data_IF_895871621390
#
_entry.id   IF_895871621390
#
_cell.length_a   1.000
_cell.length_b   1.000
_cell.length_c   1.000
_cell.angle_alpha   90.00
_cell.angle_beta   90.00
_cell.angle_gamma   90.00
#
_symmetry.space_group_name_H-M   'P 1'
#
loop_
_entity.id
_entity.type
_entity.pdbx_description
1 polymer ?
#
# COMPACT_ATOMS: atom_id res chain seq x y z
N UNK A 1 -21.68 -21.68 -11.81
CA UNK A 1 -20.31 -20.49 -12.33
C UNK A 1 -20.52 -19.16 -12.63
N UNK A 2 -22.07 -18.75 -13.23
CA UNK A 2 -22.18 -17.80 -13.78
C UNK A 2 -22.35 -16.79 -12.59
N UNK A 3 -22.84 -17.21 -11.19
CA UNK A 3 -22.79 -16.24 -10.22
C UNK A 3 -21.54 -16.18 -9.72
N UNK A 4 -20.78 -16.87 -9.57
CA UNK A 4 -19.83 -16.98 -8.76
C UNK A 4 -18.66 -15.62 -9.32
N UNK A 5 -18.42 -15.79 -10.80
CA UNK A 5 -18.16 -15.09 -11.74
C UNK A 5 -18.53 -13.08 -11.55
N UNK A 6 -19.92 -13.29 -11.94
CA UNK A 6 -20.76 -11.99 -11.00
C UNK A 6 -20.25 -11.50 -9.65
N UNK A 7 -20.04 -12.30 -8.86
CA UNK A 7 -19.80 -11.69 -7.93
C UNK A 7 -18.31 -10.65 -7.49
N UNK A 8 -17.47 -11.79 -7.87
CA UNK A 8 -15.87 -11.61 -8.32
C UNK A 8 -16.05 -10.03 -9.14
N UNK A 9 -16.16 -10.34 -10.14
CA UNK A 9 -16.91 -8.72 -10.97
C UNK A 9 -16.94 -7.81 -10.42
N UNK A 10 -18.00 -7.79 -9.21
CA UNK A 10 -18.59 -6.94 -8.70
C UNK A 10 -18.02 -6.30 -7.68
N UNK A 11 -17.22 -7.45 -6.69
CA UNK A 11 -15.71 -7.28 -5.37
C UNK A 11 -15.02 -6.48 -6.36
N UNK A 12 -14.70 -6.69 -7.52
CA UNK A 12 -13.14 -6.27 -8.57
C UNK A 12 -13.55 -4.82 -8.43
N UNK A 13 -14.90 -4.38 -9.46
CA UNK A 13 -15.37 -3.24 -9.97
C UNK A 13 -15.72 -2.31 -8.40
N UNK A 14 -16.17 -2.89 -7.11
CA UNK A 14 -16.51 -2.15 -6.32
C UNK A 14 -15.44 -1.54 -5.72
N UNK A 15 -14.27 -2.52 -5.56
CA UNK A 15 -12.93 -1.73 -5.45
C UNK A 15 -12.11 -0.41 -6.43
N UNK A 16 -12.18 -0.78 -7.60
CA UNK A 16 -12.29 0.40 -8.59
C UNK A 16 -12.84 1.51 -8.68
N UNK A 17 -14.24 1.62 -7.76
CA UNK A 17 -15.04 2.81 -7.45
C UNK A 17 -14.30 3.04 -6.57
N UNK A 18 -14.26 2.90 -5.22
CA UNK A 18 -13.53 3.15 -3.98
C UNK A 18 -12.01 3.40 -4.17
N UNK A 19 -11.33 3.21 -4.76
CA UNK A 19 -10.41 4.01 -5.49
C UNK A 19 -10.43 5.30 -6.51
N UNK A 20 -11.42 4.95 -7.44
CA UNK A 20 -11.56 6.44 -7.91
C UNK A 20 -11.88 7.36 -7.17
N UNK A 21 -13.09 7.06 -6.23
CA UNK A 21 -13.31 8.03 -4.84
C UNK A 21 -11.90 8.56 -4.03
N UNK A 22 -11.24 7.98 -3.75
CA UNK A 22 -10.01 8.14 -3.18
C UNK A 22 -8.82 9.19 -3.89
N UNK A 23 -8.66 8.82 -4.99
CA UNK A 23 -8.45 9.38 -6.26
C UNK A 23 -8.63 10.94 -6.30
N UNK A 24 -10.21 11.44 -5.98
CA UNK A 24 -10.99 12.27 -6.35
C UNK A 24 -10.75 13.40 -4.74
N UNK A 25 -10.58 12.45 -3.53
CA UNK A 25 -10.72 12.96 -2.13
C UNK A 25 -9.12 13.70 -1.88
N UNK A 26 -8.20 13.04 -2.69
CA UNK A 26 -6.58 13.47 -2.86
C UNK A 26 -6.80 14.68 -3.37
N UNK A 27 -8.14 15.17 -4.67
CA UNK A 27 -7.86 16.67 -4.99
C UNK A 27 -7.80 17.68 -4.15
N UNK A 28 -8.43 17.41 -2.76
CA UNK A 28 -9.17 18.57 -2.35
C UNK A 28 -7.88 19.29 -1.58
N UNK A 29 -8.16 20.31 -0.86
CA UNK A 29 -7.11 21.22 -0.08
C UNK A 29 -7.15 21.11 1.61
N UNK A 30 -5.91 20.33 1.85
CA UNK A 30 -6.40 20.43 3.58
C UNK A 30 -5.37 21.09 3.89
N UNK A 31 -5.35 22.04 4.93
CA UNK A 31 -4.60 22.96 5.52
C UNK A 31 -3.35 23.00 5.61
N UNK A 32 -3.10 22.11 7.20
CA UNK A 32 -1.74 21.91 6.99
C UNK A 32 -2.08 20.35 7.83
N UNK A 33 -0.50 19.71 7.60
CA UNK A 33 -0.63 18.23 7.78
C UNK A 33 0.31 18.59 8.90
N UNK A 34 -0.11 18.06 10.81
CA UNK A 34 1.31 17.73 11.68
C UNK A 34 2.33 17.02 11.02
N UNK A 35 3.34 17.85 11.84
CA UNK A 35 4.75 17.21 11.52
C UNK A 35 4.99 15.42 12.07
N UNK A 36 4.50 15.87 13.38
CA UNK A 36 4.41 14.35 14.05
C UNK A 36 3.61 13.80 13.47
N UNK A 37 2.23 13.45 13.03
CA UNK A 37 1.55 12.57 12.32
C UNK A 37 2.21 11.80 10.84
N UNK A 38 2.79 12.74 10.35
CA UNK A 38 4.13 13.15 8.67
C UNK A 38 5.03 11.81 9.66
N UNK A 39 5.82 12.01 10.59
CA UNK A 39 7.21 11.41 10.81
C UNK A 39 6.80 9.95 11.19
N UNK A 40 5.41 10.28 11.68
CA UNK A 40 5.18 8.71 12.46
C UNK A 40 4.84 7.89 11.35
N UNK A 41 3.83 8.64 10.31
CA UNK A 41 3.47 7.51 8.95
C UNK A 41 4.72 7.24 7.97
N UNK A 42 5.61 8.37 7.95
CA UNK A 42 6.68 7.83 7.46
C UNK A 42 7.68 6.30 8.15
N UNK A 43 7.41 6.34 9.23
CA UNK A 43 8.11 4.93 10.44
C UNK A 43 7.24 3.92 9.65
N UNK A 44 5.47 4.35 9.88
CA UNK A 44 4.97 3.06 9.46
C UNK A 44 5.66 2.35 8.22
N UNK A 45 5.33 3.21 6.96
CA UNK A 45 5.97 3.17 5.55
C UNK A 45 7.62 2.42 5.21
N UNK A 46 8.24 2.94 6.22
CA UNK A 46 10.19 2.57 6.71
C UNK A 46 9.58 1.29 7.08
N UNK A 47 8.88 0.89 7.74
CA UNK A 47 9.26 -0.36 8.87
C UNK A 47 9.88 -1.97 7.65
N UNK A 48 10.51 -2.34 8.39
CA UNK A 48 11.09 -3.36 7.80
C UNK A 48 11.83 -3.55 7.23
N UNK A 49 12.37 -2.43 6.22
CA UNK A 49 13.73 -1.75 6.06
C UNK A 49 14.76 -1.24 6.62
N UNK A 50 16.34 -1.65 5.66
CA UNK A 50 17.41 -1.03 6.33
C UNK A 50 17.31 0.82 6.50
N UNK A 51 18.21 1.18 7.29
CA UNK A 51 18.22 2.76 7.64
C UNK A 51 18.22 3.04 6.35
N UNK A 52 19.53 2.89 5.36
CA UNK A 52 20.12 3.18 4.48
C UNK A 52 19.25 3.51 3.08
N UNK A 53 18.29 2.34 3.24
CA UNK A 53 17.18 2.25 2.10
C UNK A 53 16.07 3.18 2.46
N UNK A 54 15.99 3.09 3.85
CA UNK A 54 15.06 4.38 3.92
C UNK A 54 15.14 5.90 4.31
N UNK A 55 16.50 5.73 4.18
CA UNK A 55 17.09 7.25 4.33
C UNK A 55 17.11 7.93 2.55
N UNK A 56 17.24 6.64 1.58
CA UNK A 56 16.99 6.71 0.38
C UNK A 56 15.81 7.31 -0.06
N UNK A 57 15.21 6.56 0.37
CA UNK A 57 13.48 6.47 -0.04
C UNK A 57 12.49 7.60 0.44
N UNK A 58 12.88 8.29 1.62
CA UNK A 58 12.55 9.35 2.62
C UNK A 58 11.55 10.04 1.69
N UNK A 59 11.84 10.79 0.76
CA UNK A 59 11.30 11.75 -0.03
C UNK A 59 10.05 11.18 -0.39
N UNK A 60 10.13 9.71 -1.18
CA UNK A 60 8.92 9.19 -1.51
C UNK A 60 7.97 8.67 -0.53
N UNK A 61 8.58 8.38 0.63
CA UNK A 61 7.95 8.13 1.90
C UNK A 61 7.01 9.28 2.56
N UNK A 62 7.29 10.47 2.28
CA UNK A 62 6.79 11.73 2.42
C UNK A 62 5.70 11.87 1.87
N UNK A 63 6.11 11.92 0.11
CA UNK A 63 4.63 11.82 -0.61
C UNK A 63 3.47 11.07 -0.33
N UNK A 64 3.91 10.09 0.02
CA UNK A 64 3.10 8.89 0.12
C UNK A 64 2.22 9.13 1.47
N UNK A 65 2.94 9.10 2.59
CA UNK A 65 2.67 9.80 3.74
C UNK A 65 1.75 11.08 3.65
N UNK A 66 2.16 12.33 3.09
CA UNK A 66 1.07 13.57 3.04
C UNK A 66 -0.31 13.05 2.66
N UNK A 67 -0.02 12.32 1.07
CA UNK A 67 -1.57 11.86 0.46
C UNK A 67 -2.25 11.33 1.58
N UNK A 68 -1.46 10.05 2.07
CA UNK A 68 -2.52 8.95 3.07
C UNK A 68 -3.12 9.65 4.40
N UNK A 69 -2.33 10.68 4.93
CA UNK A 69 -2.75 11.42 6.08
C UNK A 69 -3.99 12.67 5.44
N UNK A 70 -3.57 13.28 4.50
CA UNK A 70 -4.81 13.97 3.92
C UNK A 70 -5.98 13.10 3.45
N UNK A 71 -6.34 12.31 2.72
CA UNK A 71 -7.19 11.48 2.62
C UNK A 71 -7.74 11.18 3.90
N UNK A 72 -7.07 10.45 4.92
CA UNK A 72 -7.69 10.20 6.54
C UNK A 72 -8.09 11.07 7.14
N UNK A 73 -7.49 12.60 6.91
CA UNK A 73 -8.24 13.84 7.58
C UNK A 73 -9.48 14.06 7.18
N UNK A 74 -9.55 13.82 5.48
CA UNK A 74 -10.94 14.11 4.74
C UNK A 74 -12.03 13.22 5.51
N UNK A 75 -11.48 11.87 5.43
CA UNK A 75 -12.72 10.78 5.68
C UNK A 75 -12.98 10.95 7.00
N UNK A 76 -12.30 10.94 7.97
CA UNK A 76 -12.41 11.53 9.45
C UNK A 76 -13.56 12.60 9.49
N UNK A 77 -13.12 13.86 8.87
CA UNK A 77 -14.07 14.96 9.16
C UNK A 77 -15.42 15.06 8.54
N UNK A 78 -15.18 13.62 7.41
CA UNK A 78 -16.70 13.32 6.89
C UNK A 78 -17.34 12.18 7.68
N UNK A 79 -17.07 11.21 8.06
CA UNK A 79 -17.55 10.50 9.05
C UNK A 79 -17.93 11.04 9.99
N UNK A 80 -16.91 11.70 10.95
CA UNK A 80 -17.79 12.39 11.99
C UNK A 80 -18.95 13.33 12.42
N UNK A 81 -18.84 14.49 11.07
CA UNK A 81 -20.12 15.25 10.43
C UNK A 81 -21.76 14.12 10.20
N UNK A 82 -21.08 13.14 9.53
CA UNK A 82 -22.39 11.73 9.34
C UNK A 82 -22.56 10.87 10.26
N UNK A 83 -21.72 11.21 11.72
CA UNK A 83 -22.03 10.31 12.74
C UNK A 83 -21.86 8.52 12.69
N UNK A 84 -20.77 8.54 11.72
CA UNK A 84 -20.54 7.28 11.43
C UNK A 84 -19.85 6.70 12.41
N UNK A 85 -20.39 5.48 13.14
CA UNK A 85 -19.59 4.79 14.34
C UNK A 85 -19.74 3.58 13.92
N UNK A 86 -18.82 2.57 14.00
CA UNK A 86 -18.37 1.10 13.92
C UNK A 86 -18.97 0.21 15.37
N UNK A 87 -19.76 -0.05 15.05
CA UNK A 87 -20.43 -1.12 16.10
C UNK A 87 -19.95 -2.47 16.39
N UNK A 88 -19.82 -2.83 17.72
CA UNK A 88 -18.68 -4.29 17.74
C UNK A 88 -19.44 -5.64 17.12
N UNK A 89 -20.54 -5.18 16.62
CA UNK A 89 -21.34 -6.35 15.76
C UNK A 89 -20.65 -6.26 14.54
N UNK A 90 -20.65 -5.04 13.59
CA UNK A 90 -20.20 -4.81 12.38
C UNK A 90 -18.44 -5.26 12.80
N UNK A 91 -17.43 -5.16 13.79
CA UNK A 91 -16.44 -5.69 13.92
C UNK A 91 -16.69 -7.11 13.89
N UNK A 92 -17.40 -8.11 14.83
CA UNK A 92 -17.35 -9.48 14.79
C UNK A 92 -17.91 -9.86 13.18
N UNK A 93 -18.35 -8.95 12.77
CA UNK A 93 -18.94 -9.88 11.35
C UNK A 93 -18.06 -9.32 10.37
N UNK A 94 -16.49 -8.66 10.30
CA UNK A 94 -15.53 -8.54 9.86
C UNK A 94 -14.52 -9.44 9.86
N UNK A 95 -14.55 -10.27 11.17
CA UNK A 95 -13.74 -11.22 11.88
C UNK A 95 -14.15 -12.30 11.21
N UNK A 96 -15.42 -12.49 11.66
CA UNK A 96 -15.80 -13.61 10.74
C UNK A 96 -15.38 -13.98 9.12
N UNK A 97 -15.65 -12.65 8.62
CA UNK A 97 -15.75 -13.17 6.90
C UNK A 97 -13.66 -13.13 6.90
N UNK A 98 -13.17 -13.13 7.81
CA UNK A 98 -11.27 -13.35 7.28
C UNK A 98 -11.28 -14.47 7.96
N UNK A 99 -12.16 -15.04 8.67
CA UNK A 99 -12.23 -16.88 9.52
C UNK A 99 -12.65 -17.35 8.60
N UNK A 100 -13.58 -16.77 7.17
CA UNK A 100 -13.97 -17.40 6.30
C UNK A 100 -13.41 -17.45 5.01
N UNK A 101 -12.59 -16.82 4.55
CA UNK A 101 -11.32 -16.84 3.68
C UNK A 101 -9.90 -17.83 4.58
N UNK A 102 -9.94 -17.77 5.61
CA UNK A 102 -8.70 -19.17 6.21
C UNK A 102 -9.20 -20.59 7.33
N UNK A 103 -9.88 -21.03 5.83
CA UNK A 103 -10.62 -22.58 6.50
C UNK A 103 -9.60 -22.94 6.95
N UNK A 104 -9.78 -23.84 7.87
CA UNK A 104 -8.55 -24.90 8.90
C UNK A 104 -7.62 -23.93 10.03
N UNK A 105 -8.03 -22.33 10.21
CA UNK A 105 -7.43 -21.81 10.83
C UNK A 105 -7.94 -20.76 11.59
N UNK A 106 -8.98 -20.90 11.98
CA UNK A 106 -10.19 -20.41 12.50
C UNK A 106 -10.03 -20.11 13.94
N UNK A 107 -9.66 -20.73 14.37
CA UNK A 107 -8.54 -20.82 16.14
C UNK A 107 -7.73 -19.68 16.58
N UNK A 108 -7.03 -19.75 15.43
CA UNK A 108 -5.72 -18.73 14.80
C UNK A 108 -6.19 -17.23 14.89
N UNK A 109 -6.54 -17.25 13.72
CA UNK A 109 -7.53 -15.93 13.25
C UNK A 109 -8.25 -14.81 14.76
N UNK A 110 -8.74 -15.86 15.18
CA UNK A 110 -9.54 -15.70 16.25
C UNK A 110 -8.80 -15.43 17.76
N UNK A 111 -7.84 -16.33 17.81
CA UNK A 111 -6.35 -15.63 19.23
C UNK A 111 -5.38 -14.50 19.22
N UNK A 112 -5.35 -14.02 16.92
CA UNK A 112 -4.74 -13.31 16.55
C UNK A 112 -5.65 -11.91 17.38
N UNK A 113 -6.83 -11.81 16.93
CA UNK A 113 -8.04 -10.51 17.55
C UNK A 113 -7.61 -10.43 18.74
N UNK A 114 -7.61 -11.81 19.30
CA UNK A 114 -7.82 -11.42 21.11
C UNK A 114 -6.63 -10.91 21.84
N UNK A 115 -5.57 -11.27 21.32
CA UNK A 115 -4.04 -11.45 21.60
C UNK A 115 -3.49 -9.98 20.91
N UNK A 116 -4.39 -9.37 19.87
CA UNK A 116 -3.33 -7.76 19.34
C UNK A 116 -4.52 -7.09 19.27
N UNK A 117 -4.86 -6.00 20.30
CA UNK A 117 -5.47 -5.02 20.40
C UNK A 117 -5.08 -3.76 19.27
N UNK A 118 -4.07 -3.66 18.84
CA UNK A 118 -4.11 -3.14 18.10
C UNK A 118 -4.13 -3.33 16.09
N UNK A 119 -4.16 -5.21 16.66
CA UNK A 119 -4.99 -5.48 15.01
C UNK A 119 -6.19 -5.11 14.86
N UNK A 120 -7.16 -5.57 16.30
CA UNK A 120 -8.48 -4.94 16.21
C UNK A 120 -8.93 -3.34 16.15
N UNK A 121 -8.13 -2.77 16.01
CA UNK A 121 -7.93 -1.46 16.11
C UNK A 121 -7.81 -0.96 14.71
N UNK A 122 -6.71 -1.32 14.08
CA UNK A 122 -6.72 -1.05 12.97
C UNK A 122 -8.07 -2.12 11.88
N UNK A 123 -8.41 -2.99 12.23
CA UNK A 123 -9.58 -3.56 11.64
C UNK A 123 -10.86 -2.81 11.66
N UNK A 124 -11.31 -2.17 12.99
CA UNK A 124 -11.98 -1.23 13.13
C UNK A 124 -11.60 -0.10 12.31
N UNK A 125 -10.32 0.53 12.04
CA UNK A 125 -10.61 1.37 10.97
C UNK A 125 -10.42 1.36 9.80
N UNK A 126 -10.36 0.37 9.47
CA UNK A 126 -10.83 -0.67 8.25
C UNK A 126 -12.51 -0.73 8.13
N UNK A 127 -12.56 -1.06 8.67
CA UNK A 127 -14.42 -0.86 8.74
C UNK A 127 -14.92 0.68 8.26
N UNK A 128 -14.38 1.23 9.23
CA UNK A 128 -14.57 2.80 9.43
C UNK A 128 -14.35 3.34 8.03
N UNK A 129 -13.89 3.25 7.71
CA UNK A 129 -13.41 4.34 6.19
C UNK A 129 -14.08 3.43 4.98
N UNK A 130 -14.29 2.14 4.90
CA UNK A 130 -15.41 1.41 4.32
C UNK A 130 -17.20 1.91 4.53
N UNK A 131 -16.87 2.15 5.47
CA UNK A 131 -18.84 2.78 5.62
C UNK A 131 -18.77 4.42 5.37
N UNK A 132 -17.44 5.27 5.52
CA UNK A 132 -17.71 6.10 5.07
C UNK A 132 -17.24 6.54 3.28
N UNK A 133 -16.84 5.24 2.54
CA UNK A 133 -16.70 5.42 1.10
C UNK A 133 -17.99 4.93 0.62
N UNK A 134 -18.76 4.12 1.19
CA UNK A 134 -20.26 3.01 1.25
C UNK A 134 -21.13 4.52 1.26
N UNK A 135 -21.26 5.61 2.37
CA UNK A 135 -22.05 6.52 2.20
C UNK A 135 -21.71 7.65 1.10
N UNK A 136 -20.02 7.81 0.61
CA UNK A 136 -19.97 8.67 0.07
C UNK A 136 -20.61 8.23 -1.76
N UNK A 137 -20.14 7.27 -1.70
CA UNK A 137 -20.70 6.27 -2.83
C UNK A 137 -22.57 6.21 -3.16
N UNK A 138 -23.09 6.47 -2.09
CA UNK A 138 -24.36 6.79 -2.07
C UNK A 138 -25.09 7.79 -2.50
N UNK A 139 -24.50 8.72 -1.76
CA UNK A 139 -24.77 10.32 -1.55
C UNK A 139 -24.37 10.55 -3.20
N UNK A 140 -23.10 10.44 -3.51
CA UNK A 140 -22.64 11.02 -4.96
C UNK A 140 -23.37 10.47 -6.59
N UNK A 141 -24.65 9.85 -6.15
CA UNK A 141 -25.42 9.76 -6.97
C UNK A 141 -24.55 9.06 -8.45
N UNK A 142 -24.08 7.60 -8.03
CA UNK A 142 -23.42 6.85 -9.44
C UNK A 142 -23.53 6.84 -10.61
N UNK A 143 -23.82 6.94 -11.06
CA UNK A 143 -23.92 6.46 -12.82
C UNK A 143 -24.04 4.87 -13.34
N UNK A 144 -24.95 3.95 -12.42
CA UNK A 144 -24.27 2.74 -13.16
C UNK A 144 -24.54 2.60 -14.53
N UNK A 145 -24.16 1.65 -15.13
CA UNK A 145 -23.69 1.36 -16.19
C UNK A 145 -23.71 -0.14 -16.04
N UNK A 146 -24.71 -0.91 -17.14
CA UNK A 146 -24.74 -2.50 -17.24
C UNK A 146 -23.81 -2.49 -18.51
N UNK A 147 -22.92 -3.19 -18.41
CA UNK A 147 -21.51 -3.75 -18.72
C UNK A 147 -21.78 -5.23 -18.67
N UNK A 148 -20.84 -5.92 -20.17
CA UNK A 148 -20.91 -7.01 -20.68
C UNK A 148 -19.77 -7.45 -19.48
N UNK A 149 -19.29 -8.85 -19.66
CA UNK A 149 -18.33 -9.86 -18.98
C UNK A 149 -17.00 -9.25 -19.55
N UNK A 150 -17.16 -9.25 -21.14
CA UNK A 150 -15.88 -8.55 -22.11
C UNK A 150 -15.44 -7.22 -21.56
N UNK A 151 -16.40 -6.45 -20.99
CA UNK A 151 -15.74 -4.88 -21.05
C UNK A 151 -15.25 -4.58 -19.32
N UNK A 152 -15.99 -5.67 -18.61
CA UNK A 152 -15.48 -5.85 -17.26
C UNK A 152 -13.92 -6.26 -17.12
N UNK A 153 -13.65 -7.21 -17.71
CA UNK A 153 -12.18 -7.84 -17.73
C UNK A 153 -11.17 -7.02 -18.40
N UNK A 154 -12.30 -6.02 -19.56
CA UNK A 154 -11.53 -5.04 -20.30
C UNK A 154 -11.24 -3.96 -19.09
N UNK A 155 -11.91 -3.18 -18.75
CA UNK A 155 -11.85 -2.19 -17.31
C UNK A 155 -10.90 -2.72 -15.98
N UNK A 156 -10.93 -3.94 -15.84
CA UNK A 156 -9.90 -4.33 -14.82
C UNK A 156 -8.60 -4.56 -15.40
N UNK A 157 -8.28 -4.77 -16.09
CA UNK A 157 -6.97 -5.13 -16.87
C UNK A 157 -6.32 -4.12 -16.95
N UNK A 158 -7.54 -2.66 -17.32
CA UNK A 158 -6.70 -1.29 -18.10
C UNK A 158 -6.05 -0.74 -16.34
N UNK A 159 -7.42 -0.81 -15.10
CA UNK A 159 -6.67 -0.22 -13.81
C UNK A 159 -5.55 -1.28 -13.43
N UNK A 160 -5.44 -2.37 -13.81
CA UNK A 160 -4.31 -2.81 -12.67
C UNK A 160 -3.09 -2.03 -13.89
N UNK A 161 -3.03 -2.28 -14.85
CA UNK A 161 -2.29 -1.54 -15.96
C UNK A 161 -1.35 -0.43 -15.53
N UNK A 162 -2.64 0.51 -15.45
CA UNK A 162 -2.44 1.80 -14.79
C UNK A 162 -1.78 2.18 -13.37
N UNK A 163 -2.12 0.89 -11.99
CA UNK A 163 -1.69 1.01 -11.31
C UNK A 163 0.03 0.39 -10.91
N UNK A 164 0.19 -0.31 -12.37
CA UNK A 164 1.49 -0.84 -12.30
C UNK A 164 2.50 0.59 -12.54
N UNK A 165 1.75 1.11 -13.72
CA UNK A 165 2.81 1.60 -14.44
C UNK A 165 3.18 3.12 -13.72
N UNK A 166 2.06 3.56 -12.39
CA UNK A 166 1.93 4.55 -11.46
C UNK A 166 3.16 3.98 -10.70
N UNK A 167 3.04 2.96 -9.78
CA UNK A 167 4.17 2.33 -8.92
C UNK A 167 5.77 2.17 -9.82
N UNK A 168 5.63 1.90 -11.03
CA UNK A 168 6.78 2.13 -12.27
C UNK A 168 7.33 3.18 -12.29
N UNK A 169 6.09 4.08 -12.37
CA UNK A 169 7.28 5.79 -12.42
C UNK A 169 7.54 6.48 -11.18
N UNK A 170 6.67 5.74 -9.75
CA UNK A 170 6.89 6.31 -8.47
C UNK A 170 8.31 5.72 -8.11
N UNK A 171 8.87 4.56 -8.80
CA UNK A 171 9.72 3.80 -8.08
C UNK A 171 11.51 4.25 -9.28
N UNK A 172 10.99 4.76 -10.39
CA UNK A 172 11.85 5.50 -11.09
C UNK A 172 11.96 6.81 -11.29
N UNK A 173 11.37 7.64 -10.35
CA UNK A 173 12.06 9.52 -10.03
C UNK A 173 12.91 9.23 -10.09
N UNK A 174 14.13 9.46 -11.29
CA UNK A 174 15.66 9.74 -11.00
C UNK A 174 15.86 11.06 -10.32
N UNK A 175 16.87 10.77 -9.22
CA UNK A 175 17.64 12.35 -9.15
C UNK A 175 17.95 12.66 -10.44
N UNK A 176 17.79 13.85 -9.94
CA UNK A 176 17.52 15.04 -10.95
C UNK A 176 19.33 15.65 -10.88
N UNK A 177 20.41 15.66 -11.21
CA UNK A 177 21.39 15.91 -11.77
C UNK A 177 22.05 17.37 -10.69
N UNK A 178 22.90 16.42 -9.89
CA UNK A 178 23.61 17.57 -9.07
C UNK A 178 24.74 17.74 -10.31
N UNK A 179 25.03 19.41 -10.89
CA UNK A 179 26.12 19.38 -11.33
C UNK A 179 27.77 18.97 -11.40
N UNK A 180 28.39 18.23 -12.76
CA UNK A 180 29.54 17.60 -12.68
C UNK A 180 30.40 19.57 -12.88
N UNK A 181 30.32 20.38 -12.20
CA UNK A 181 31.46 21.24 -12.79
C UNK A 181 32.71 20.17 -12.97
N UNK A 182 33.12 20.66 -14.32
CA UNK A 182 34.69 19.93 -14.70
C UNK A 182 35.96 20.96 -14.02
N UNK A 183 36.81 19.61 -13.37
CA UNK A 183 38.31 20.33 -13.65
C UNK A 183 38.92 19.35 -13.99
N UNK A 184 39.57 19.25 -15.69
CA UNK A 184 40.20 18.58 -16.32
C UNK A 184 41.87 18.72 -14.95
N UNK A 185 42.68 17.42 -15.81
CA UNK A 185 44.05 17.27 -15.52
C UNK A 185 44.46 16.64 -14.39
N UNK A 186 45.16 15.48 -14.61
CA UNK A 186 46.18 14.74 -15.55
C UNK A 186 46.71 14.04 -15.41
N UNK A 187 47.15 12.98 -16.38
CA UNK A 187 47.80 11.85 -16.80
C UNK A 187 48.54 10.87 -15.73
N UNK A 188 48.43 9.30 -15.76
CA UNK A 188 49.52 9.00 -15.68
C UNK A 188 49.00 7.68 -15.66
N UNK A 189 49.26 6.20 -16.45
CA UNK A 189 49.62 4.61 -16.42
C UNK A 189 50.49 4.51 -16.17
N UNK A 190 50.98 3.78 -15.80
CA UNK A 190 50.69 1.92 -16.51
C UNK A 190 51.33 1.10 -15.41
N UNK A 191 50.51 -0.25 -15.73
CA UNK A 191 51.18 -1.62 -15.97
C UNK A 191 50.65 -2.49 -14.39
N UNK A 192 49.86 -3.25 -15.39
CA UNK A 192 49.87 -4.73 -15.23
C UNK A 192 51.29 -5.52 -14.12
N UNK A 193 50.14 -6.23 -13.49
CA UNK A 193 50.72 -7.71 -13.16
C UNK A 193 49.92 -8.37 -12.60
N UNK A 194 49.83 -9.67 -13.54
CA UNK A 194 49.26 -10.98 -12.59
C UNK A 194 49.69 -11.69 -11.91
N UNK A 195 49.21 -12.07 -11.20
CA UNK A 195 49.62 -13.37 -10.41
C UNK A 195 48.56 -14.66 -10.40
N UNK A 196 48.44 -15.45 -10.26
CA UNK A 196 47.31 -17.51 -10.20
C UNK A 196 47.22 -17.33 -9.05
N UNK A 197 46.29 -18.29 -9.01
CA UNK A 197 46.13 -19.30 -8.09
C UNK A 197 46.48 -19.69 -6.85
N UNK A 198 45.95 -20.13 -5.49
CA UNK A 198 45.99 -21.74 -5.25
C UNK A 198 44.65 -22.20 -4.98
N UNK A 199 44.03 -22.83 -5.42
CA UNK A 199 42.92 -24.41 -5.12
C UNK A 199 43.48 -25.14 -3.89
N UNK A 200 42.56 -25.29 -3.21
CA UNK A 200 42.68 -26.75 -2.14
C UNK A 200 43.16 -26.73 -0.93
N UNK A 201 42.08 -27.04 0.10
CA UNK A 201 42.27 -28.44 0.99
C UNK A 201 40.70 -28.66 1.47
N UNK A 202 40.27 -29.72 1.01
CA UNK A 202 38.92 -30.18 2.01
C UNK A 202 39.59 -31.45 2.67
N UNK A 203 39.32 -31.89 4.34
CA UNK A 203 38.84 -32.48 4.86
C UNK A 203 39.02 -32.17 6.23
N UNK A 204 37.65 -32.92 6.85
CA UNK A 204 36.97 -33.91 6.81
C UNK A 204 37.98 -33.86 8.53
N UNK A 205 37.49 -33.98 9.64
CA UNK A 205 37.21 -34.84 10.67
C UNK A 205 35.74 -35.13 11.28
N UNK A 206 34.77 -36.08 11.44
CA UNK A 206 33.84 -36.70 12.58
C UNK A 206 34.82 -37.31 13.64
N UNK A 207 33.35 -37.61 14.58
CA UNK A 207 34.00 -38.06 15.53
C UNK A 207 33.84 -37.92 17.18
N UNK A 208 33.72 -37.51 17.57
CA UNK A 208 33.45 -38.04 18.76
C UNK A 208 32.25 -37.62 19.61
#
# INVERSE_FOLDING_TARGET
>A
ASDVYKRQYKNSLDRLTKNQILKEIEKFKVSEIPENLLEDEIKILSQGMSEDDAKKSRKNFEEVAKKRIKVGLILNEFGEQNQIKVTEQELQTEVQKQIRMMPGQEKMVMEFYKKNPNALASLRGTVYEEKILNMIKEKAKPNKKEISKEEAEKILKESQKQQLDQELKDQRKPEKKADVKKTADNKTNPKVKKTKSVAKKIKKVSKK
#
